data_IF_862695565656
#
_entry.id   IF_862695565656
#
_cell.length_a   1.000
_cell.length_b   1.000
_cell.length_c   1.000
_cell.angle_alpha   90.00
_cell.angle_beta   90.00
_cell.angle_gamma   90.00
#
_symmetry.space_group_name_H-M   'P 1'
#
loop_
_entity.id
_entity.type
_entity.pdbx_description
1 polymer ?
#
# COMPACT_ATOMS: atom_id res chain seq x y z
N UNK A 1 22.18 -5.05 -4.54
CA UNK A 1 21.69 -4.94 -4.11
C UNK A 1 21.03 -5.24 -3.52
N UNK A 2 20.15 -5.00 -2.90
CA UNK A 2 19.72 -4.97 -2.61
C UNK A 2 19.27 -5.17 -1.40
N UNK A 3 18.46 -4.48 -1.00
CA UNK A 3 18.08 -4.91 -0.37
C UNK A 3 17.30 -5.05 0.00
N UNK A 4 16.79 -5.84 0.45
CA UNK A 4 15.61 -6.01 1.22
C UNK A 4 15.31 -5.66 2.17
N UNK A 5 15.21 -5.93 2.38
CA UNK A 5 14.38 -5.79 4.05
C UNK A 5 13.52 -4.74 3.83
N UNK A 6 13.35 -3.74 4.52
CA UNK A 6 12.70 -3.06 4.57
C UNK A 6 11.94 -2.14 3.39
N UNK A 7 10.56 -2.12 2.52
CA UNK A 7 10.23 -1.45 1.87
C UNK A 7 10.23 0.12 1.94
N UNK A 8 10.21 0.70 1.00
CA UNK A 8 9.95 2.13 1.59
C UNK A 8 8.23 2.74 1.24
N UNK A 9 8.19 3.99 1.37
CA UNK A 9 6.26 4.01 1.55
C UNK A 9 6.21 4.06 0.11
N UNK A 10 7.06 4.42 -0.78
CA UNK A 10 6.55 4.80 -2.06
C UNK A 10 5.91 3.61 -2.51
N UNK A 11 7.63 2.36 -2.23
CA UNK A 11 7.07 0.97 -2.63
C UNK A 11 6.47 0.41 -2.21
N UNK A 12 5.69 0.54 -0.86
CA UNK A 12 4.46 0.32 -0.01
C UNK A 12 3.04 0.66 -0.99
N UNK A 13 2.97 1.64 -1.10
CA UNK A 13 1.92 2.16 -1.78
C UNK A 13 1.79 1.92 -3.31
N UNK A 14 2.79 1.30 -4.02
CA UNK A 14 3.03 0.93 -5.80
C UNK A 14 2.26 -0.49 -5.11
N UNK A 15 2.75 -1.29 -4.57
CA UNK A 15 2.71 -2.63 -4.57
C UNK A 15 1.04 -2.99 -4.36
N UNK A 16 0.52 -2.13 -3.10
CA UNK A 16 -0.89 -2.01 -3.22
C UNK A 16 -1.65 -1.69 -4.03
N UNK A 17 -1.20 -0.78 -4.75
CA UNK A 17 -2.25 0.24 -6.08
C UNK A 17 -1.92 -1.21 -7.03
N UNK A 18 -0.70 -1.83 -7.30
CA UNK A 18 -1.07 -2.99 -7.91
C UNK A 18 -1.81 -4.04 -7.79
N UNK A 19 -1.75 -4.38 -6.91
CA UNK A 19 -2.90 -5.59 -6.17
C UNK A 19 -4.25 -5.06 -6.51
N UNK A 20 -4.45 -4.02 -6.35
CA UNK A 20 -5.59 -3.28 -6.19
C UNK A 20 -6.47 -3.57 -7.87
N UNK A 21 -5.39 -2.95 -8.63
CA UNK A 21 -5.67 -3.51 -10.30
C UNK A 21 -5.76 -4.93 -10.57
N UNK A 22 -5.08 -5.38 -9.63
CA UNK A 22 -5.22 -6.79 -9.66
C UNK A 22 -6.74 -7.74 -9.95
N UNK A 23 -7.41 -6.65 -8.82
CA UNK A 23 -8.87 -7.23 -7.98
C UNK A 23 -8.56 -8.22 -6.63
N UNK A 24 -7.67 -7.70 -5.81
CA UNK A 24 -6.97 -8.24 -4.75
C UNK A 24 -7.66 -7.06 -3.88
N UNK A 25 -7.98 -7.89 -2.67
CA UNK A 25 -8.01 -7.25 -1.58
C UNK A 25 -7.37 -7.05 -0.82
N UNK A 26 -7.23 -5.84 -0.02
CA UNK A 26 -6.23 -5.40 0.43
C UNK A 26 -6.50 -5.47 1.95
N UNK A 27 -6.33 -6.56 3.07
CA UNK A 27 -5.93 -6.72 4.86
C UNK A 27 -4.76 -6.59 5.38
N UNK A 28 -4.86 -5.49 5.74
CA UNK A 28 -4.43 -4.87 7.11
C UNK A 28 -3.53 -5.28 7.49
N UNK A 29 -3.93 -6.64 8.47
CA UNK A 29 -2.95 -7.26 9.48
C UNK A 29 -1.89 -7.81 8.18
N UNK A 30 -2.85 -8.64 6.98
CA UNK A 30 -1.41 -9.23 6.12
C UNK A 30 -0.41 -8.42 5.88
N UNK A 31 -0.59 -7.07 5.33
CA UNK A 31 0.03 -5.88 4.47
C UNK A 31 1.01 -5.39 5.84
N UNK A 32 0.50 -5.84 7.09
CA UNK A 32 1.69 -4.98 8.16
C UNK A 32 2.59 -6.25 8.40
N UNK A 33 2.33 -7.38 8.74
CA UNK A 33 2.94 -8.32 8.61
C UNK A 33 4.36 -8.62 7.09
N UNK A 34 3.97 -8.40 6.15
CA UNK A 34 4.35 -8.27 5.40
C UNK A 34 5.11 -7.28 4.78
N UNK A 35 5.14 -6.03 5.23
CA UNK A 35 5.78 -4.78 4.96
C UNK A 35 6.61 -4.62 6.63
N UNK A 36 6.46 -5.55 7.53
CA UNK A 36 7.08 -5.21 8.29
C UNK A 36 6.74 -4.24 9.23
N UNK A 37 5.70 -3.68 9.33
CA UNK A 37 5.08 -1.67 9.95
C UNK A 37 3.83 -1.72 10.71
N UNK A 38 3.49 -1.69 11.24
CA UNK A 38 2.30 -1.74 12.17
C UNK A 38 1.50 -1.38 11.38
N UNK A 39 -0.19 -1.86 11.93
CA UNK A 39 -0.77 -1.64 10.89
C UNK A 39 -1.28 -0.05 10.81
N UNK A 40 -1.57 0.56 11.78
CA UNK A 40 -1.86 1.87 11.76
C UNK A 40 -1.09 2.52 10.47
N UNK A 41 0.05 2.39 10.19
CA UNK A 41 1.30 2.95 9.01
C UNK A 41 0.31 2.13 7.65
N UNK A 42 -0.08 1.19 7.65
CA UNK A 42 -0.62 0.46 6.34
C UNK A 42 -2.38 1.10 6.29
N UNK A 43 -3.06 1.64 7.74
CA UNK A 43 -3.99 2.29 7.04
C UNK A 43 -3.68 3.89 6.38
N UNK A 44 -2.71 3.92 7.09
CA UNK A 44 -2.55 5.64 6.79
C UNK A 44 -2.04 5.26 5.26
N UNK A 45 -1.12 4.54 4.81
CA UNK A 45 -0.83 4.48 2.93
C UNK A 45 -2.11 3.86 2.94
N UNK A 46 -2.99 3.29 3.11
CA UNK A 46 -4.04 2.80 2.02
C UNK A 46 -5.16 3.98 1.95
N UNK A 47 -5.08 4.81 2.98
CA UNK A 47 -6.07 6.04 2.88
C UNK A 47 -5.53 7.08 1.79
N UNK A 48 -4.26 6.94 1.37
CA UNK A 48 -3.52 7.97 1.15
C UNK A 48 -3.22 7.27 -0.65
N UNK A 49 -3.41 6.13 -0.35
CA UNK A 49 -4.19 5.72 -2.06
C UNK A 49 -5.20 6.12 -2.38
N UNK A 50 -6.24 5.67 -1.76
CA UNK A 50 -7.38 5.95 -1.91
C UNK A 50 -7.72 7.56 -2.37
N UNK A 51 -6.94 8.22 -1.45
CA UNK A 51 -7.05 9.58 -2.11
C UNK A 51 -6.48 9.96 -3.27
N UNK A 52 -5.45 9.16 -3.61
CA UNK A 52 -4.85 9.83 -4.91
C UNK A 52 -6.04 9.04 -5.92
N UNK A 53 -6.53 7.86 -5.87
CA UNK A 53 -6.93 7.01 -6.74
C UNK A 53 -8.59 8.17 -6.85
N UNK A 54 -9.09 8.35 -5.96
CA UNK A 54 -10.34 9.50 -6.19
C UNK A 54 -9.49 11.04 -7.05
N UNK A 55 -8.43 11.18 -6.90
CA UNK A 55 -8.39 12.52 -7.17
C UNK A 55 -8.51 12.29 -9.07
N UNK A 56 -7.42 10.99 -9.04
CA UNK A 56 -6.96 10.52 -10.91
C UNK A 56 -8.61 10.90 -11.20
N UNK A 57 -10.00 9.76 -10.61
CA UNK A 57 -11.18 9.75 -10.98
C UNK A 57 -11.89 10.95 -10.98
N UNK A 58 -11.43 11.68 -10.54
CA UNK A 58 -12.38 13.10 -10.87
C UNK A 58 -12.04 13.75 -12.00
N UNK A 59 -12.73 13.96 -12.72
CA UNK A 59 -12.53 14.65 -14.39
C UNK A 59 -13.40 15.87 -14.21
#
# INVERSE_FOLDING_TARGET
>A
MRKEGKKGKVQRILIMHRRLLQGETLNKHELSEEFCINERSVQRDIDELRNYLHEENIE
#
